data_IF_868899423608
#
_entry.id   IF_868899423608
#
_cell.length_a   1.000
_cell.length_b   1.000
_cell.length_c   1.000
_cell.angle_alpha   90.00
_cell.angle_beta   90.00
_cell.angle_gamma   90.00
#
_symmetry.space_group_name_H-M   'P 1'
#
loop_
_entity.id
_entity.type
_entity.pdbx_description
1 polymer ?
#
# COMPACT_ATOMS: atom_id res chain seq x y z
N UNK A 1 21.96 -8.86 -11.42
CA UNK A 1 21.52 -9.18 -9.82
C UNK A 1 19.57 -9.10 -10.51
N UNK A 2 18.94 -10.20 -9.78
CA UNK A 2 18.09 -10.18 -10.43
C UNK A 2 17.05 -9.52 -8.54
N UNK A 3 16.58 -8.61 -8.83
CA UNK A 3 16.11 -8.14 -7.68
C UNK A 3 14.56 -8.09 -7.39
N UNK A 4 13.87 -9.73 -7.47
CA UNK A 4 13.07 -9.69 -6.77
C UNK A 4 12.61 -8.66 -6.19
N UNK A 5 11.58 -8.57 -6.15
CA UNK A 5 10.22 -7.66 -4.81
C UNK A 5 9.82 -8.55 -3.53
N UNK A 6 9.54 -9.41 -3.93
CA UNK A 6 9.52 -11.16 -3.05
C UNK A 6 9.89 -12.05 -2.25
N UNK A 7 9.70 -12.66 -1.55
CA UNK A 7 10.64 -13.82 -0.77
C UNK A 7 10.47 -14.95 -1.65
N UNK A 8 11.13 -15.84 -1.41
CA UNK A 8 10.83 -17.32 -1.82
C UNK A 8 9.49 -17.82 -0.88
N UNK A 9 9.42 -17.29 0.49
CA UNK A 9 8.21 -18.10 1.25
C UNK A 9 6.99 -18.02 0.35
N UNK A 10 6.11 -19.81 0.39
CA UNK A 10 4.83 -19.42 -0.17
C UNK A 10 3.57 -18.48 0.17
N UNK A 11 3.48 -18.71 1.58
CA UNK A 11 2.73 -17.41 1.75
C UNK A 11 2.69 -16.20 1.42
N UNK A 12 2.44 -15.05 0.41
CA UNK A 12 1.97 -13.95 0.67
C UNK A 12 0.59 -13.36 0.43
N UNK A 13 0.76 -12.40 1.24
CA UNK A 13 -0.86 -11.67 1.00
C UNK A 13 -0.31 -9.99 1.24
N UNK A 14 -1.85 -9.46 0.94
CA UNK A 14 -2.05 -8.14 0.30
C UNK A 14 -2.82 -7.37 1.33
N UNK A 15 -2.92 -6.34 1.56
CA UNK A 15 -3.87 -5.53 2.01
C UNK A 15 -3.96 -4.37 1.70
N UNK A 16 -5.02 -3.93 1.22
CA UNK A 16 -5.85 -2.61 1.11
C UNK A 16 -6.05 -1.86 2.13
N UNK A 17 -5.63 -0.16 2.25
CA UNK A 17 -6.03 0.35 3.35
C UNK A 17 -6.67 2.26 2.96
N UNK A 18 -7.34 2.57 3.43
CA UNK A 18 -7.84 3.61 2.96
C UNK A 18 -7.26 4.88 4.64
N UNK A 19 -5.98 5.60 4.17
CA UNK A 19 -5.45 6.71 5.31
C UNK A 19 -5.91 8.22 4.67
N UNK A 20 -6.99 9.26 5.74
CA UNK A 20 -6.96 10.20 5.84
C UNK A 20 -5.41 10.90 5.72
N UNK A 21 -4.63 11.93 4.39
CA UNK A 21 -3.59 12.42 4.54
C UNK A 21 -4.18 14.03 4.61
N UNK A 22 -3.52 14.35 5.95
CA UNK A 22 -3.54 15.75 5.86
C UNK A 22 -2.09 16.50 5.94
N UNK A 23 -1.97 17.52 4.83
CA UNK A 23 -0.77 18.28 4.67
C UNK A 23 -1.23 19.57 4.30
N UNK A 24 -0.73 20.31 5.34
CA UNK A 24 -1.13 22.03 5.07
C UNK A 24 -2.05 22.16 5.18
N UNK A 25 -3.12 22.92 4.24
CA UNK A 25 -4.72 23.12 4.71
C UNK A 25 -5.18 22.28 4.04
N UNK A 26 -4.83 21.23 3.63
CA UNK A 26 -5.42 20.05 2.75
C UNK A 26 -6.10 18.99 3.34
N UNK A 27 -6.95 17.93 2.95
CA UNK A 27 -7.02 17.01 3.63
C UNK A 27 -7.14 15.74 2.07
N UNK A 28 -6.41 15.06 2.06
CA UNK A 28 -6.68 13.65 1.13
C UNK A 28 -6.78 12.57 1.55
N UNK A 29 -7.45 11.74 0.92
CA UNK A 29 -7.86 10.55 1.23
C UNK A 29 -7.13 9.58 0.16
N UNK A 30 -6.08 8.90 0.72
CA UNK A 30 -4.85 7.79 0.43
C UNK A 30 -5.41 6.68 0.17
N UNK A 31 -5.16 5.94 -1.01
CA UNK A 31 -5.20 4.24 -0.77
C UNK A 31 -4.03 3.74 -0.55
N UNK A 32 -3.83 2.97 -0.25
CA UNK A 32 -2.50 2.30 0.17
C UNK A 32 -2.82 0.82 -0.20
N UNK A 33 -1.98 0.14 -1.29
CA UNK A 33 -2.08 -1.29 -1.12
C UNK A 33 -0.39 -2.16 -0.62
N UNK A 34 -0.80 -2.38 0.17
CA UNK A 34 0.63 -3.33 0.93
C UNK A 34 0.42 -4.69 0.41
N UNK A 35 1.49 -4.86 0.28
CA UNK A 35 2.28 -6.52 0.15
C UNK A 35 3.16 -6.96 0.80
N UNK A 36 2.98 -8.35 1.79
CA UNK A 36 3.41 -8.64 2.78
C UNK A 36 3.53 -10.23 2.79
N UNK A 37 4.46 -10.84 3.39
CA UNK A 37 4.60 -12.12 3.97
C UNK A 37 4.55 -12.10 5.24
N UNK A 38 3.72 -13.49 6.04
CA UNK A 38 3.67 -13.25 6.91
C UNK A 38 5.07 -13.67 7.80
N UNK A 39 5.97 -14.37 7.23
CA UNK A 39 7.06 -14.32 8.06
C UNK A 39 8.40 -13.24 7.99
N UNK A 40 8.26 -12.98 6.67
CA UNK A 40 9.43 -11.73 6.48
C UNK A 40 8.68 -10.18 7.28
N UNK A 41 7.50 -9.82 6.93
CA UNK A 41 6.85 -8.76 6.98
C UNK A 41 6.58 -8.21 5.49
N UNK A 42 6.70 -6.87 5.52
CA UNK A 42 6.24 -6.02 4.10
C UNK A 42 7.21 -6.14 3.10
N UNK A 43 7.17 -6.18 2.03
CA UNK A 43 7.76 -6.37 0.61
C UNK A 43 7.59 -5.12 0.14
N UNK A 44 6.40 -4.32 0.39
CA UNK A 44 6.68 -3.01 -0.48
C UNK A 44 4.76 -2.52 -0.25
N UNK A 45 4.67 -1.56 -0.99
CA UNK A 45 3.66 -0.75 -0.93
C UNK A 45 3.39 -0.02 -2.66
N UNK A 46 1.87 0.19 -2.31
CA UNK A 46 2.09 1.62 -3.71
C UNK A 46 0.92 2.35 -2.91
N UNK A 47 0.59 3.54 -3.19
CA UNK A 47 -0.38 4.61 -3.30
C UNK A 47 -0.76 5.76 -4.50
N UNK A 48 -1.90 5.30 -4.10
CA UNK A 48 -2.82 6.04 -4.96
C UNK A 48 -3.83 7.64 -4.24
N UNK A 49 -4.13 8.59 -4.84
CA UNK A 49 -5.16 9.50 -3.93
C UNK A 49 -6.19 8.53 -4.57
N UNK A 50 -7.42 8.72 -3.42
CA UNK A 50 -8.82 8.46 -3.91
C UNK A 50 -9.28 8.83 -4.68
N UNK A 51 -9.96 8.65 -5.71
CA UNK A 51 -10.31 9.52 -6.87
C UNK A 51 -11.90 10.17 -6.04
N UNK A 52 -11.96 11.49 -5.97
CA UNK A 52 -13.01 11.96 -5.33
C UNK A 52 -13.83 11.65 -6.08
N UNK A 53 -14.75 10.95 -5.52
CA UNK A 53 -16.51 10.86 -6.75
C UNK A 53 -17.28 12.16 -6.11
N UNK A 54 -17.34 13.04 -6.76
CA UNK A 54 -17.65 14.09 -7.35
C UNK A 54 -18.91 13.69 -7.65
N UNK A 55 -20.35 13.43 -6.94
CA UNK A 55 -21.75 13.33 -7.21
C UNK A 55 -22.14 14.72 -6.85
#
# INVERSE_FOLDING_TARGET
MNRSLWCEHEEKTSKISTVKYNFDDKEIQLIVQTWMCPLCGVHGSTTAVADRAEG
#
